data_IF_222846261613
#
_entry.id   IF_222846261613
#
_cell.length_a   1.000
_cell.length_b   1.000
_cell.length_c   1.000
_cell.angle_alpha   90.00
_cell.angle_beta   90.00
_cell.angle_gamma   90.00
#
_symmetry.space_group_name_H-M   'P 1'
#
loop_
_entity.id
_entity.type
_entity.pdbx_description
1 polymer ?
#
# COMPACT_ATOMS: atom_id res chain seq x y z
N UNK A 1 10.20 -27.51 32.77
CA UNK A 1 10.27 -28.60 31.90
C UNK A 1 11.30 -29.39 31.28
N UNK A 2 11.42 -30.08 31.72
CA UNK A 2 12.99 -31.25 30.98
C UNK A 2 12.87 -31.25 29.54
N UNK A 3 13.78 -30.70 28.88
CA UNK A 3 14.22 -31.25 27.35
C UNK A 3 15.16 -32.11 27.06
N UNK A 4 14.58 -33.35 26.60
CA UNK A 4 15.78 -34.02 26.18
C UNK A 4 16.22 -33.81 25.33
N UNK A 5 15.97 -33.71 24.13
CA UNK A 5 16.97 -33.17 22.70
C UNK A 5 16.01 -32.15 22.19
N UNK A 6 17.17 -31.29 21.64
CA UNK A 6 16.70 -30.39 20.41
C UNK A 6 17.34 -30.52 19.18
N UNK A 7 16.44 -30.34 17.86
CA UNK A 7 16.78 -30.98 16.55
C UNK A 7 16.27 -29.56 15.35
N UNK A 8 16.88 -29.33 14.28
CA UNK A 8 16.62 -28.81 13.08
C UNK A 8 16.42 -27.63 13.73
N UNK A 9 17.42 -26.82 14.38
CA UNK A 9 17.37 -25.29 14.43
C UNK A 9 17.46 -24.47 13.37
N UNK A 10 16.43 -23.90 13.09
CA UNK A 10 16.26 -22.92 11.91
C UNK A 10 16.02 -21.37 12.30
N UNK A 11 16.79 -20.16 12.04
CA UNK A 11 16.21 -18.90 12.22
C UNK A 11 14.57 -18.98 11.74
N UNK A 12 13.80 -18.29 12.79
CA UNK A 12 12.42 -17.76 12.50
C UNK A 12 12.22 -16.59 11.71
N UNK A 13 13.09 -15.52 11.56
CA UNK A 13 13.09 -14.47 10.98
C UNK A 13 14.73 -14.05 10.31
N UNK A 14 14.65 -12.94 9.53
CA UNK A 14 16.06 -12.39 8.67
C UNK A 14 16.57 -11.35 9.77
N UNK A 15 15.85 -11.11 10.72
CA UNK A 15 16.52 -10.19 11.69
C UNK A 15 17.45 -11.79 12.69
N UNK A 16 17.34 -12.62 12.61
CA UNK A 16 17.91 -13.71 13.75
C UNK A 16 17.25 -13.54 15.26
N UNK A 17 16.16 -13.18 15.55
CA UNK A 17 15.26 -12.51 16.75
C UNK A 17 14.47 -13.82 17.24
N UNK A 18 14.95 -14.77 16.75
CA UNK A 18 13.98 -15.90 16.94
C UNK A 18 14.84 -17.28 16.68
N UNK A 19 14.66 -18.37 17.46
CA UNK A 19 15.19 -19.96 16.42
C UNK A 19 13.99 -20.58 16.71
N UNK A 20 13.16 -21.81 15.37
CA UNK A 20 12.54 -22.47 15.52
C UNK A 20 13.63 -24.01 15.38
N UNK A 21 12.96 -24.45 16.10
CA UNK A 21 13.43 -25.59 16.21
C UNK A 21 12.34 -27.28 16.39
N UNK A 22 12.62 -28.29 16.72
CA UNK A 22 12.33 -29.47 17.05
C UNK A 22 12.65 -29.87 18.36
N UNK A 23 11.38 -29.59 19.63
CA UNK A 23 12.20 -30.40 20.82
C UNK A 23 11.26 -31.35 21.38
N UNK A 24 12.04 -31.72 21.71
CA UNK A 24 11.55 -33.63 22.62
C UNK A 24 11.83 -33.33 24.36
N UNK A 25 10.80 -32.76 24.80
CA UNK A 25 10.36 -32.78 26.00
C UNK A 25 9.90 -34.15 26.75
N UNK A 26 10.76 -34.71 28.12
CA UNK A 26 10.69 -35.56 29.30
C UNK A 26 9.77 -36.22 28.88
N UNK A 27 8.28 -35.40 29.29
CA UNK A 27 6.62 -35.85 29.28
C UNK A 27 5.97 -36.07 27.77
N UNK A 28 6.71 -35.83 26.52
CA UNK A 28 6.02 -35.89 25.33
C UNK A 28 6.43 -37.02 24.66
N UNK A 29 5.66 -37.67 24.22
CA UNK A 29 6.19 -38.61 23.15
C UNK A 29 6.78 -38.29 22.20
N UNK A 30 6.64 -37.34 21.78
CA UNK A 30 7.60 -37.12 20.08
C UNK A 30 7.90 -35.79 20.18
N UNK A 31 9.02 -35.28 19.68
CA UNK A 31 9.21 -33.87 19.30
C UNK A 31 8.51 -32.88 18.91
N UNK A 32 8.17 -32.00 19.47
CA UNK A 32 7.06 -31.10 18.97
C UNK A 32 7.93 -29.50 18.46
N UNK A 33 7.11 -29.10 17.43
CA UNK A 33 8.08 -27.93 16.67
C UNK A 33 7.85 -26.54 18.01
N UNK A 34 8.86 -25.80 18.01
CA UNK A 34 9.14 -24.96 19.21
C UNK A 34 9.62 -23.63 18.91
N UNK A 35 9.37 -22.68 18.62
CA UNK A 35 9.97 -21.06 18.54
C UNK A 35 10.37 -20.57 19.50
N UNK A 36 11.62 -20.54 19.80
CA UNK A 36 12.45 -19.80 21.10
C UNK A 36 13.60 -18.59 20.75
N UNK A 37 12.95 -17.75 22.51
CA UNK A 37 13.85 -16.73 22.36
C UNK A 37 14.50 -16.32 23.32
N UNK A 38 15.17 -14.92 23.05
CA UNK A 38 16.36 -14.93 24.22
C UNK A 38 15.52 -14.33 25.16
N UNK A 39 14.33 -13.69 24.70
CA UNK A 39 13.09 -13.22 25.78
C UNK A 39 12.29 -13.97 26.25
N UNK A 40 12.36 -15.24 26.12
CA UNK A 40 11.18 -16.23 26.10
C UNK A 40 10.05 -16.24 27.92
N UNK A 41 9.03 -15.71 27.90
CA UNK A 41 8.63 -15.72 29.61
C UNK A 41 9.09 -17.13 30.46
N UNK A 42 8.90 -18.37 29.41
CA UNK A 42 9.54 -19.85 30.40
C UNK A 42 10.65 -19.50 29.96
N UNK A 43 11.44 -20.20 31.20
CA UNK A 43 12.87 -20.40 31.54
C UNK A 43 13.42 -21.05 30.88
N UNK A 44 12.70 -22.26 30.29
CA UNK A 44 13.08 -23.44 29.37
C UNK A 44 13.29 -23.05 27.73
N UNK A 45 12.51 -22.01 27.81
CA UNK A 45 12.51 -21.39 26.12
C UNK A 45 13.28 -20.57 26.27
N UNK A 46 14.14 -19.77 27.14
CA UNK A 46 15.35 -19.29 26.98
C UNK A 46 16.74 -20.18 27.18
N UNK A 47 16.50 -21.23 27.69
CA UNK A 47 17.52 -21.87 27.67
C UNK A 47 17.58 -23.40 26.17
N UNK A 48 16.55 -23.00 25.64
CA UNK A 48 16.35 -23.86 24.07
C UNK A 48 17.22 -22.98 23.14
N UNK A 49 16.59 -21.49 23.23
CA UNK A 49 17.47 -20.36 22.81
C UNK A 49 19.17 -20.49 22.84
N UNK A 50 19.37 -20.16 23.84
CA UNK A 50 21.00 -20.48 24.35
C UNK A 50 21.95 -21.54 24.00
N UNK A 51 20.99 -22.79 23.83
CA UNK A 51 21.09 -23.79 23.56
C UNK A 51 21.71 -24.21 21.91
N UNK A 52 20.66 -23.45 21.62
CA UNK A 52 20.76 -23.34 19.82
C UNK A 52 21.90 -22.48 19.56
N UNK A 53 22.61 -21.15 20.20
CA UNK A 53 23.21 -20.32 20.10
C UNK A 53 24.52 -20.64 20.52
N UNK A 54 24.60 -22.05 21.31
CA UNK A 54 26.20 -21.89 21.71
C UNK A 54 26.10 -23.46 20.14
N UNK A 55 25.02 -23.80 19.77
CA UNK A 55 25.94 -24.89 18.67
C UNK A 55 25.33 -26.49 18.78
N UNK A 56 25.12 -26.27 20.55
CA UNK A 56 24.43 -27.79 21.20
C UNK A 56 23.11 -28.52 20.27
N UNK A 57 22.58 -27.77 19.38
CA UNK A 57 21.49 -28.40 18.73
C UNK A 57 21.73 -28.51 17.16
N UNK A 58 23.50 -28.09 16.69
CA UNK A 58 23.62 -27.90 15.24
C UNK A 58 23.63 -26.70 15.12
N UNK A 59 24.05 -26.72 13.61
CA UNK A 59 24.10 -25.14 13.26
C UNK A 59 22.97 -24.63 12.95
N UNK A 60 22.69 -23.59 13.33
CA UNK A 60 20.98 -22.89 13.22
C UNK A 60 20.99 -22.68 11.76
N UNK A 61 20.58 -23.07 10.73
CA UNK A 61 19.64 -22.80 9.66
C UNK A 61 19.60 -21.17 9.37
N UNK A 62 19.68 -20.70 7.85
CA UNK A 62 18.85 -19.52 7.97
C UNK A 62 17.32 -19.42 7.66
N UNK A 63 17.03 -18.29 7.91
CA UNK A 63 15.33 -17.98 7.60
C UNK A 63 15.29 -18.05 6.26
N UNK A 64 14.23 -19.28 6.18
CA UNK A 64 13.43 -19.88 4.37
C UNK A 64 11.97 -18.53 4.67
N UNK A 65 12.08 -17.58 3.85
CA UNK A 65 10.85 -17.23 3.87
C UNK A 65 9.87 -18.20 3.06
N UNK A 66 8.60 -18.40 3.42
CA UNK A 66 7.70 -19.49 2.90
C UNK A 66 7.16 -18.91 1.58
N UNK A 67 7.98 -19.10 0.43
CA UNK A 67 7.91 -18.60 -1.06
C UNK A 67 6.00 -18.95 -1.56
N UNK A 68 5.70 -18.36 -1.80
CA UNK A 68 4.28 -18.42 -2.59
C UNK A 68 4.68 -18.73 -3.97
N UNK A 69 4.41 -19.26 -4.25
CA UNK A 69 4.37 -19.24 -5.95
C UNK A 69 3.85 -18.24 -7.02
N UNK A 70 4.76 -17.66 -7.86
CA UNK A 70 4.24 -16.58 -8.49
C UNK A 70 3.00 -16.12 -9.03
N UNK A 71 1.80 -16.95 -9.15
CA UNK A 71 0.29 -17.32 -9.68
C UNK A 71 -0.52 -16.20 -8.25
N UNK A 72 0.24 -17.25 -7.07
CA UNK A 72 -0.25 -16.27 -5.78
C UNK A 72 -0.04 -14.76 -5.42
N UNK A 73 1.36 -14.94 -5.65
CA UNK A 73 1.94 -13.62 -5.72
C UNK A 73 1.74 -12.48 -6.39
N UNK A 74 1.19 -12.75 -7.71
CA UNK A 74 0.65 -12.05 -8.37
C UNK A 74 -1.15 -11.59 -8.43
N UNK A 75 -1.52 -12.55 -7.71
CA UNK A 75 -3.15 -12.55 -7.25
C UNK A 75 -3.04 -11.23 -5.95
N UNK A 76 -1.84 -11.20 -4.95
CA UNK A 76 -1.70 -10.11 -4.25
C UNK A 76 -1.74 -9.72 -4.49
N UNK A 77 -0.69 -9.25 -5.65
CA UNK A 77 -0.25 -7.69 -6.48
C UNK A 77 -1.49 -7.06 -7.12
N UNK A 78 -1.70 -8.08 -7.64
CA UNK A 78 -3.30 -7.36 -8.55
C UNK A 78 -4.24 -6.56 -7.80
N UNK A 79 -4.79 -7.73 -6.61
CA UNK A 79 -5.46 -6.85 -5.38
C UNK A 79 -5.15 -5.52 -4.94
N UNK A 80 -3.20 -5.05 -4.19
CA UNK A 80 -2.58 -4.05 -4.73
C UNK A 80 -3.54 -3.26 -5.39
N UNK A 81 -2.70 -3.49 -6.55
CA UNK A 81 -3.22 -2.49 -7.74
C UNK A 81 -4.38 -2.21 -8.06
N UNK A 82 -5.69 -2.76 -7.61
CA UNK A 82 -6.98 -2.17 -7.71
C UNK A 82 -7.15 -1.47 -6.30
N UNK A 83 -6.47 -1.91 -5.05
CA UNK A 83 -7.10 -0.90 -4.01
C UNK A 83 -6.21 0.26 -4.13
N UNK A 84 -5.26 0.17 -5.11
CA UNK A 84 -4.55 1.91 -5.35
C UNK A 84 -5.12 2.72 -6.33
N UNK A 85 -5.83 1.97 -7.44
CA UNK A 85 -6.81 2.65 -8.56
C UNK A 85 -7.82 2.98 -7.59
N UNK A 86 -8.78 2.57 -6.52
CA UNK A 86 -9.62 2.92 -6.38
C UNK A 86 -9.33 3.86 -5.46
N UNK A 87 -8.26 4.29 -4.40
CA UNK A 87 -8.08 4.94 -3.67
C UNK A 87 -7.85 6.35 -4.79
N UNK A 88 -6.79 6.06 -5.53
CA UNK A 88 -6.84 7.43 -6.73
C UNK A 88 -7.79 8.13 -7.11
N UNK A 89 -8.82 7.20 -7.97
CA UNK A 89 -10.34 7.69 -8.30
C UNK A 89 -11.64 7.86 -6.95
N UNK A 90 -11.01 7.92 -6.41
CA UNK A 90 -11.67 8.75 -4.88
C UNK A 90 -11.07 9.86 -4.22
N UNK A 91 -9.50 10.20 -4.63
CA UNK A 91 -9.02 11.39 -4.02
C UNK A 91 -9.66 12.67 -4.64
N UNK A 92 -9.34 13.82 -3.83
CA UNK A 92 -9.13 15.18 -4.47
C UNK A 92 -8.02 15.60 -5.01
N UNK A 93 -8.25 16.31 -6.00
CA UNK A 93 -7.07 16.70 -6.66
C UNK A 93 -7.01 18.64 -6.68
N UNK A 94 -6.03 18.92 -7.24
CA UNK A 94 -5.80 20.54 -7.70
C UNK A 94 -5.68 20.80 -9.23
N UNK A 95 -6.67 21.03 -9.78
CA UNK A 95 -6.29 21.85 -11.39
C UNK A 95 -6.06 23.67 -11.29
N UNK A 96 -5.65 24.31 -12.36
CA UNK A 96 -5.32 25.30 -12.44
C UNK A 96 -6.51 25.80 -13.57
N UNK A 97 -7.29 26.58 -13.32
CA UNK A 97 -8.46 27.22 -14.49
C UNK A 97 -8.62 28.80 -13.78
N UNK A 98 -8.90 29.35 -15.16
CA UNK A 98 -9.08 31.12 -14.98
C UNK A 98 -8.08 31.72 -13.90
N UNK A 99 -6.27 31.00 -13.78
CA UNK A 99 -5.94 31.53 -13.36
C UNK A 99 -5.86 31.39 -11.85
N UNK A 100 -6.35 30.11 -11.32
CA UNK A 100 -6.57 30.29 -10.18
C UNK A 100 -6.53 28.15 -9.90
N UNK A 101 -6.29 28.05 -8.45
CA UNK A 101 -6.54 26.69 -8.17
C UNK A 101 -7.43 26.31 -7.67
N UNK A 102 -8.22 25.23 -8.15
CA UNK A 102 -9.46 24.37 -7.81
C UNK A 102 -9.23 22.81 -7.40
N UNK A 103 -10.16 22.58 -6.10
CA UNK A 103 -10.43 21.24 -6.33
C UNK A 103 -11.06 20.47 -6.82
N UNK A 104 -10.96 19.85 -7.47
CA UNK A 104 -11.73 18.20 -7.75
C UNK A 104 -11.54 17.35 -7.40
N UNK A 105 -12.62 16.22 -7.90
CA UNK A 105 -13.07 15.39 -7.55
C UNK A 105 -14.47 14.73 -7.22
N UNK A 106 -14.79 13.95 -6.88
CA UNK A 106 -16.02 13.10 -6.65
C UNK A 106 -16.69 13.95 -5.75
N UNK A 107 -16.19 13.95 -4.50
CA UNK A 107 -16.90 15.07 -3.56
C UNK A 107 -17.13 16.80 -3.69
N UNK A 108 -15.96 17.22 -4.19
CA UNK A 108 -15.94 18.69 -5.18
C UNK A 108 -17.26 19.06 -5.79
N UNK A 109 -17.45 17.83 -6.65
CA UNK A 109 -18.25 17.46 -7.94
C UNK A 109 -19.64 17.55 -7.13
N UNK A 110 -19.98 16.45 -6.47
CA UNK A 110 -21.12 16.65 -5.62
C UNK A 110 -21.32 17.72 -5.01
N UNK A 111 -20.76 18.33 -4.00
CA UNK A 111 -20.40 19.69 -3.04
C UNK A 111 -21.25 20.95 -4.48
N UNK A 112 -20.39 20.44 -5.42
CA UNK A 112 -20.84 22.17 -6.69
C UNK A 112 -22.39 22.11 -7.10
N UNK A 113 -22.30 20.64 -7.40
CA UNK A 113 -23.85 20.04 -8.08
C UNK A 113 -24.84 20.67 -7.91
N UNK A 114 -25.23 20.83 -6.41
CA UNK A 114 -26.49 21.73 -6.46
C UNK A 114 -26.58 23.34 -6.88
N UNK A 115 -25.32 24.14 -7.19
CA UNK A 115 -24.86 25.26 -7.14
C UNK A 115 -24.74 25.54 -8.57
N UNK A 116 -24.79 24.63 -9.20
CA UNK A 116 -24.45 24.85 -10.81
C UNK A 116 -25.77 24.33 -11.42
N UNK A 117 -26.82 23.55 -10.84
CA UNK A 117 -28.29 23.29 -11.21
C UNK A 117 -28.58 25.11 -10.98
N UNK A 118 -28.34 25.56 -9.89
CA UNK A 118 -29.30 26.46 -9.63
C UNK A 118 -28.65 27.95 -10.72
N UNK A 119 -27.67 27.77 -10.59
CA UNK A 119 -26.58 28.56 -12.22
C UNK A 119 -27.74 28.10 -13.48
N UNK A 120 -27.82 27.15 -13.55
CA UNK A 120 -28.16 26.81 -14.96
C UNK A 120 -29.63 27.24 -15.50
N UNK A 121 -30.53 27.07 -13.98
CA UNK A 121 -32.28 27.52 -13.64
C UNK A 121 -32.17 29.10 -13.57
N UNK A 122 -30.98 29.51 -13.39
CA UNK A 122 -30.93 31.70 -13.14
C UNK A 122 -31.65 31.84 -12.15
N UNK A 123 -31.02 30.53 -10.94
CA UNK A 123 -31.57 31.30 -9.44
C UNK A 123 -30.51 30.75 -8.15
N UNK A 124 -29.09 31.17 -9.13
CA UNK A 124 -27.80 31.21 -8.27
C UNK A 124 -27.86 32.52 -7.50
N UNK A 125 -27.98 33.05 -6.40
CA UNK A 125 -27.74 34.27 -5.82
C UNK A 125 -26.94 35.25 -5.69
N UNK A 126 -26.64 36.51 -6.01
CA UNK A 126 -26.49 37.66 -6.56
C UNK A 126 -24.87 37.71 -5.81
N UNK A 127 -24.89 37.27 -4.72
CA UNK A 127 -23.96 37.41 -4.10
C UNK A 127 -23.23 35.83 -3.75
N UNK A 128 -23.21 34.91 -4.23
CA UNK A 128 -22.68 33.52 -4.57
C UNK A 128 -21.02 33.27 -4.75
N UNK A 129 -20.72 32.54 -4.09
CA UNK A 129 -18.87 32.99 -4.09
C UNK A 129 -18.74 31.01 -3.75
N UNK A 130 -17.62 30.65 -4.32
CA UNK A 130 -17.18 29.65 -4.51
C UNK A 130 -15.71 29.38 -3.83
N UNK A 131 -15.08 28.55 -2.99
CA UNK A 131 -14.20 28.42 -2.00
C UNK A 131 -12.72 27.60 -2.96
N UNK A 132 -11.93 28.58 -3.38
CA UNK A 132 -10.46 27.83 -4.32
C UNK A 132 -9.97 27.20 -3.20
N UNK A 133 -9.05 26.43 -3.87
CA UNK A 133 -8.44 25.11 -3.02
C UNK A 133 -7.39 26.21 -2.39
N UNK A 134 -6.87 27.11 -2.35
CA UNK A 134 -6.01 28.11 -1.76
C UNK A 134 -6.86 28.71 -0.66
N UNK A 135 -8.42 28.43 -0.30
CA UNK A 135 -9.09 28.57 0.34
C UNK A 135 -9.54 30.34 0.59
N UNK A 136 -9.35 30.87 -0.37
CA UNK A 136 -9.99 31.85 -0.66
C UNK A 136 -11.48 31.86 -1.10
N UNK A 137 -12.69 32.91 -1.12
CA UNK A 137 -13.69 33.28 -1.06
C UNK A 137 -13.80 33.71 -2.41
N UNK A 138 -14.01 33.29 -3.69
CA UNK A 138 -13.78 33.86 -5.38
C UNK A 138 -15.66 33.97 -5.46
N UNK A 139 -16.21 35.38 -5.79
CA UNK A 139 -17.33 35.64 -5.90
C UNK A 139 -18.04 34.72 -7.94
N UNK A 140 -18.23 34.47 -7.65
CA UNK A 140 -19.20 33.59 -8.89
C UNK A 140 -19.83 34.35 -9.49
N UNK A 141 -20.08 34.33 -10.99
CA UNK A 141 -21.61 34.87 -11.96
C UNK A 141 -22.07 33.11 -12.06
N UNK A 142 -23.29 33.11 -12.61
CA UNK A 142 -23.83 31.60 -13.06
C UNK A 142 -22.79 31.04 -14.47
N UNK A 143 -22.16 32.03 -15.25
CA UNK A 143 -21.36 31.15 -16.31
C UNK A 143 -20.05 30.65 -15.59
N UNK A 144 -19.57 31.33 -14.56
CA UNK A 144 -18.06 31.01 -14.81
C UNK A 144 -18.30 29.99 -13.28
N UNK A 145 -19.57 29.49 -12.27
CA UNK A 145 -19.59 28.40 -12.08
C UNK A 145 -19.76 27.11 -12.74
N UNK A 146 -20.56 27.41 -14.26
CA UNK A 146 -20.73 26.23 -15.18
C UNK A 146 -19.78 26.14 -15.66
N UNK A 147 -18.82 27.04 -16.13
CA UNK A 147 -17.45 26.98 -16.90
C UNK A 147 -16.54 26.23 -15.96
N UNK A 148 -16.50 26.59 -14.55
CA UNK A 148 -15.50 26.19 -13.56
C UNK A 148 -16.25 24.49 -13.44
N UNK A 149 -17.43 23.98 -13.26
CA UNK A 149 -18.13 22.87 -13.01
C UNK A 149 -17.34 21.70 -14.30
N UNK A 150 -17.85 22.07 -15.52
CA UNK A 150 -17.30 21.38 -16.92
C UNK A 150 -15.91 21.27 -16.69
N UNK A 151 -14.86 22.46 -16.77
CA UNK A 151 -13.51 21.94 -16.65
C UNK A 151 -13.19 21.16 -15.67
N UNK A 152 -13.65 20.99 -14.35
CA UNK A 152 -13.24 20.31 -12.99
C UNK A 152 -14.08 19.00 -13.45
N UNK A 153 -14.78 18.66 -13.92
CA UNK A 153 -15.16 17.61 -14.71
C UNK A 153 -14.48 16.65 -15.97
N UNK A 154 -14.07 17.96 -16.55
CA UNK A 154 -12.50 17.22 -17.61
C UNK A 154 -11.36 16.88 -17.27
N UNK A 155 -11.44 17.67 -16.26
CA UNK A 155 -9.79 17.38 -15.34
C UNK A 155 -10.37 15.97 -14.93
N UNK A 156 -11.48 15.46 -14.38
CA UNK A 156 -11.63 14.24 -13.74
C UNK A 156 -11.56 12.99 -14.25
N UNK A 157 -12.23 13.39 -15.88
CA UNK A 157 -12.00 12.75 -16.94
C UNK A 157 -10.69 11.92 -17.51
N UNK A 158 -9.63 13.36 -17.10
CA UNK A 158 -8.23 12.91 -17.73
C UNK A 158 -7.38 12.45 -16.40
N UNK A 159 -7.89 12.45 -15.38
CA UNK A 159 -7.00 11.88 -14.67
C UNK A 159 -7.80 10.45 -14.07
N UNK A 160 -9.09 10.15 -14.47
CA UNK A 160 -9.30 8.89 -14.45
C UNK A 160 -9.06 8.01 -15.98
N UNK A 161 -8.76 8.49 -16.78
CA UNK A 161 -7.38 8.17 -17.48
C UNK A 161 -6.19 7.98 -17.69
N UNK A 162 -5.44 8.38 -16.82
CA UNK A 162 -4.17 8.32 -16.28
C UNK A 162 -4.14 7.04 -15.18
N UNK A 163 -5.15 6.89 -14.08
CA UNK A 163 -5.15 6.05 -13.44
C UNK A 163 -5.37 4.90 -13.70
N UNK A 164 -6.54 4.86 -14.94
CA UNK A 164 -6.39 3.58 -15.87
C UNK A 164 -5.18 2.98 -16.57
N UNK A 165 -4.55 3.80 -17.03
CA UNK A 165 -3.70 3.49 -17.95
C UNK A 165 -2.42 2.80 -17.31
N UNK A 166 -2.00 3.64 -16.15
CA UNK A 166 -1.20 3.05 -15.15
C UNK A 166 -1.72 1.63 -14.49
N UNK A 167 -2.94 1.94 -14.43
CA UNK A 167 -3.32 0.51 -13.29
C UNK A 167 -3.25 -0.61 -14.22
N UNK A 168 -3.48 -1.09 -15.41
CA UNK A 168 -3.12 -1.39 -17.05
C UNK A 168 -1.97 -2.15 -17.25
N UNK A 169 -0.67 -0.44 -17.15
CA UNK A 169 0.54 -1.10 -16.85
C UNK A 169 1.45 -1.62 -15.82
N UNK A 170 1.31 -1.79 -15.15
CA UNK A 170 1.06 -1.98 -13.52
C UNK A 170 1.63 -3.51 -13.81
N UNK A 171 -0.19 -3.69 -14.08
CA UNK A 171 -0.93 -5.27 -14.03
C UNK A 171 0.36 -6.38 -15.55
N UNK A 172 0.26 -5.20 -16.27
CA UNK A 172 1.14 -6.04 -17.62
C UNK A 172 2.33 -6.28 -17.07
N UNK A 173 2.99 -5.23 -15.99
CA UNK A 173 4.46 -5.35 -15.32
C UNK A 173 4.66 -6.29 -15.18
N UNK A 174 3.85 -7.09 -13.61
CA UNK A 174 3.54 -8.15 -12.89
C UNK A 174 3.33 -9.19 -13.40
N UNK A 175 2.77 -9.13 -14.81
CA UNK A 175 2.49 -10.28 -15.60
C UNK A 175 3.64 -11.19 -16.26
N UNK A 176 4.75 -9.87 -16.73
CA UNK A 176 5.59 -10.77 -17.38
C UNK A 176 6.91 -10.82 -16.31
N UNK A 177 7.08 -10.74 -14.69
CA UNK A 177 7.93 -11.20 -13.69
C UNK A 177 7.44 -12.81 -13.85
N UNK A 178 8.60 -13.68 -13.39
CA UNK A 178 8.33 -15.01 -13.26
C UNK A 178 8.68 -15.40 -11.62
N UNK A 179 9.65 -14.13 -11.00
CA UNK A 179 9.66 -15.00 -9.66
C UNK A 179 8.69 -13.97 -9.08
N UNK A 180 8.70 -15.02 -7.68
CA UNK A 180 7.16 -14.59 -6.52
C UNK A 180 7.97 -13.36 -5.89
N UNK A 181 9.52 -13.37 -5.60
CA UNK A 181 10.15 -12.14 -4.99
C UNK A 181 10.08 -11.21 -5.42
N UNK A 182 10.76 -10.78 -6.53
CA UNK A 182 10.50 -9.75 -7.70
C UNK A 182 9.07 -9.45 -7.63
N UNK A 183 7.64 -10.44 -7.83
CA UNK A 183 6.14 -9.88 -7.72
C UNK A 183 6.01 -8.68 -6.54
N UNK A 184 6.37 -9.73 -5.51
CA UNK A 184 6.41 -9.28 -4.15
C UNK A 184 6.89 -7.62 -3.94
N UNK A 185 7.99 -7.57 -4.23
CA UNK A 185 8.85 -5.99 -4.29
C UNK A 185 8.22 -5.54 -5.08
N UNK A 186 7.55 -5.73 -6.68
CA UNK A 186 6.44 -4.83 -7.56
C UNK A 186 6.34 -2.96 -6.47
N UNK A 187 6.61 -2.01 -6.99
CA UNK A 187 5.99 -0.80 -6.49
C UNK A 187 4.96 -0.51 -7.09
N UNK A 188 3.44 -0.54 -6.08
CA UNK A 188 2.52 -0.15 -6.93
C UNK A 188 2.31 1.37 -6.60
N UNK A 189 1.76 1.94 -7.41
CA UNK A 189 2.24 3.60 -7.69
C UNK A 189 2.31 4.32 -8.89
N UNK A 190 2.10 5.23 -9.08
CA UNK A 190 2.54 6.37 -10.27
C UNK A 190 4.37 6.60 -10.14
N UNK A 191 4.62 6.43 -11.37
CA UNK A 191 6.33 5.94 -11.30
C UNK A 191 6.76 6.75 -10.64
N UNK A 192 7.96 6.59 -9.98
CA UNK A 192 8.74 7.46 -9.23
C UNK A 192 9.36 8.11 -10.66
N UNK A 193 9.50 10.15 -10.82
CA UNK A 193 10.15 10.26 -11.47
C UNK A 193 11.87 10.12 -11.60
N UNK A 194 12.64 9.22 -12.08
CA UNK A 194 13.91 9.33 -12.09
C UNK A 194 14.09 10.79 -12.33
N UNK A 195 14.67 12.24 -11.39
CA UNK A 195 15.58 13.19 -11.94
C UNK A 195 16.83 12.77 -12.65
N UNK A 196 16.52 12.87 -14.20
CA UNK A 196 17.90 12.78 -14.71
C UNK A 196 19.55 13.09 -13.31
N UNK A 197 20.57 12.83 -12.90
CA UNK A 197 21.74 12.87 -12.69
C UNK A 197 21.99 14.06 -13.46
N UNK A 198 22.27 14.99 -12.54
CA UNK A 198 23.10 15.99 -12.68
C UNK A 198 24.35 15.47 -12.84
N UNK A 199 25.16 15.55 -14.09
CA UNK A 199 26.28 15.08 -13.87
C UNK A 199 26.86 16.56 -13.67
N UNK A 200 27.97 16.19 -12.80
CA UNK A 200 28.83 17.55 -12.14
C UNK A 200 30.41 17.26 -12.94
#
# INVERSE_FOLDING_TARGET
MNVEKISNPQWADKDHTAVNCMVKFEHIEQAVPFTATASDTEAYGRDIYAACQKGEAGEIAEHVQPSISPEKARELKTAGINAWRNRMESASYIFSFNGRNWDYGKETQDRLGPSVIAAKEGNLPEKFFWTDADNNDVPMTAEELIALSEAAQQAMFAKGMEIHVRQRNMKKEIAELQDAEAIQRYVVGWPTTEEPATER
#
